data_IF_236150697141
#
_entry.id   IF_236150697141
#
_cell.length_a   1.000
_cell.length_b   1.000
_cell.length_c   1.000
_cell.angle_alpha   90.00
_cell.angle_beta   90.00
_cell.angle_gamma   90.00
#
_symmetry.space_group_name_H-M   'P 1'
#
loop_
_entity.id
_entity.type
_entity.pdbx_description
1 polymer ?
#
# COMPACT_ATOMS: atom_id res chain seq x y z
N UNK A 1 -2.71 -56.37 37.23
CA UNK A 1 -2.75 -57.91 36.81
C UNK A 1 -2.09 -57.17 35.58
N UNK A 2 -0.68 -57.85 35.17
CA UNK A 2 0.21 -58.17 34.59
C UNK A 2 -0.46 -58.31 33.19
N UNK A 3 -0.28 -58.07 32.02
CA UNK A 3 0.62 -58.72 31.02
C UNK A 3 1.33 -57.47 29.54
N UNK A 4 2.53 -57.50 30.61
CA UNK A 4 3.37 -57.21 29.07
C UNK A 4 3.46 -58.22 28.06
N UNK A 5 3.44 -57.64 26.65
CA UNK A 5 4.22 -58.79 25.62
C UNK A 5 5.13 -57.44 25.15
N UNK A 6 6.53 -58.21 25.01
CA UNK A 6 7.59 -57.35 24.70
C UNK A 6 8.12 -58.70 24.07
N UNK A 7 8.14 -59.11 22.47
CA UNK A 7 9.30 -59.38 21.49
C UNK A 7 8.77 -58.62 19.87
N UNK A 8 9.51 -58.50 19.34
CA UNK A 8 10.89 -58.89 19.19
C UNK A 8 11.34 -57.99 18.12
N UNK A 9 12.67 -57.23 18.48
CA UNK A 9 13.48 -56.84 17.54
C UNK A 9 13.63 -56.99 16.33
N UNK A 10 13.25 -56.16 15.22
CA UNK A 10 13.66 -56.65 13.86
C UNK A 10 14.86 -55.36 13.93
N UNK A 11 16.43 -55.39 13.91
CA UNK A 11 17.16 -54.44 13.57
C UNK A 11 17.14 -54.48 12.24
N UNK A 12 16.84 -53.22 10.94
CA UNK A 12 17.06 -52.96 9.90
C UNK A 12 17.91 -52.12 9.71
N UNK A 13 19.59 -52.60 10.46
CA UNK A 13 20.74 -51.42 10.63
C UNK A 13 20.69 -51.50 8.43
N UNK A 14 19.98 -50.65 7.78
CA UNK A 14 20.46 -50.45 6.78
C UNK A 14 21.59 -49.00 6.91
N UNK A 15 22.87 -49.16 7.57
CA UNK A 15 23.84 -48.50 7.48
C UNK A 15 24.56 -48.53 6.39
N UNK A 16 23.77 -47.67 5.18
CA UNK A 16 24.50 -47.19 4.13
C UNK A 16 24.76 -45.67 4.23
N UNK A 17 26.00 -44.92 3.78
CA UNK A 17 26.11 -43.95 4.15
C UNK A 17 25.47 -42.36 3.37
N UNK A 18 23.96 -42.34 3.89
CA UNK A 18 23.66 -41.08 3.63
C UNK A 18 23.83 -40.24 4.53
N UNK A 19 25.80 -39.96 4.48
CA UNK A 19 26.94 -38.96 4.95
C UNK A 19 26.13 -37.48 4.19
N UNK A 20 25.12 -36.86 4.56
CA UNK A 20 24.54 -35.39 3.87
C UNK A 20 25.78 -34.59 4.40
N UNK A 21 26.66 -34.18 3.50
CA UNK A 21 27.57 -32.98 4.04
C UNK A 21 27.42 -32.32 4.17
N UNK A 22 27.69 -31.76 5.47
CA UNK A 22 27.25 -30.60 6.59
C UNK A 22 27.16 -29.19 5.56
N UNK A 23 28.14 -29.13 4.32
CA UNK A 23 27.73 -28.13 3.28
C UNK A 23 26.50 -28.47 2.93
N UNK A 24 26.35 -29.25 2.55
CA UNK A 24 24.70 -30.06 1.32
C UNK A 24 23.89 -29.05 2.14
N UNK A 25 23.78 -30.07 3.67
CA UNK A 25 22.81 -29.27 4.63
C UNK A 25 22.67 -27.96 4.94
N UNK A 26 23.78 -27.51 5.06
CA UNK A 26 23.53 -25.66 5.45
C UNK A 26 23.55 -25.09 3.86
N UNK A 27 23.72 -26.01 3.32
CA UNK A 27 23.24 -25.12 1.91
C UNK A 27 21.73 -25.29 1.95
N UNK A 28 21.09 -26.27 2.16
CA UNK A 28 19.82 -26.13 2.03
C UNK A 28 18.92 -25.28 2.91
N UNK A 29 19.53 -25.12 4.32
CA UNK A 29 19.20 -24.85 5.21
C UNK A 29 18.90 -22.94 4.83
N UNK A 30 20.16 -22.25 4.32
CA UNK A 30 20.07 -21.22 3.54
C UNK A 30 19.16 -20.97 2.85
N UNK A 31 18.94 -22.14 1.82
CA UNK A 31 17.72 -21.43 0.61
C UNK A 31 16.75 -21.92 1.32
N UNK A 32 16.41 -22.76 2.16
CA UNK A 32 14.75 -22.13 3.10
C UNK A 32 14.99 -21.23 3.63
N UNK A 33 15.69 -20.81 4.18
CA UNK A 33 15.68 -19.97 5.09
C UNK A 33 15.57 -18.47 4.06
N UNK A 34 15.93 -18.38 3.04
CA UNK A 34 16.03 -17.09 1.73
C UNK A 34 14.77 -17.20 1.28
N UNK A 35 14.51 -18.44 0.75
CA UNK A 35 12.61 -18.72 0.68
C UNK A 35 11.26 -18.38 1.06
N UNK A 36 11.74 -18.54 2.32
CA UNK A 36 10.88 -17.77 3.40
C UNK A 36 10.94 -16.52 3.38
N UNK A 37 11.93 -15.68 3.18
CA UNK A 37 12.13 -14.25 3.23
C UNK A 37 11.74 -13.82 2.30
N UNK A 38 11.89 -14.45 0.91
CA UNK A 38 11.54 -13.79 -0.37
C UNK A 38 10.08 -13.96 -0.24
N UNK A 39 9.06 -15.04 0.19
CA UNK A 39 8.13 -15.06 0.16
C UNK A 39 7.18 -14.35 1.06
N UNK A 40 7.87 -13.66 2.27
CA UNK A 40 7.27 -12.58 3.13
C UNK A 40 7.54 -11.49 2.57
N UNK A 41 8.83 -11.31 2.11
CA UNK A 41 8.85 -9.69 0.97
C UNK A 41 7.73 -9.66 0.09
N UNK A 42 7.62 -10.87 -0.79
CA UNK A 42 5.93 -10.92 -1.39
C UNK A 42 4.60 -10.58 -0.77
N UNK A 43 4.44 -11.40 0.05
CA UNK A 43 3.48 -11.07 1.02
C UNK A 43 3.31 -9.47 1.31
N UNK A 44 3.98 -9.10 2.14
CA UNK A 44 4.40 -7.15 2.18
C UNK A 44 3.92 -6.42 1.34
N UNK A 45 4.94 -6.67 0.02
CA UNK A 45 4.61 -5.88 -1.65
C UNK A 45 2.96 -6.34 -2.17
N UNK A 46 2.36 -7.72 -1.67
CA UNK A 46 1.05 -7.76 -1.99
C UNK A 46 0.05 -7.24 -1.22
N UNK A 47 0.43 -6.81 0.03
CA UNK A 47 -0.31 -6.24 0.96
C UNK A 47 -0.34 -4.75 1.46
N UNK A 48 0.68 -4.46 0.08
CA UNK A 48 0.93 -3.17 0.09
C UNK A 48 0.96 -2.78 -1.15
N UNK A 49 0.36 -3.31 -1.82
CA UNK A 49 -0.50 -3.01 -3.23
C UNK A 49 -1.47 -2.35 -2.88
N UNK A 50 -2.10 -0.65 -3.52
CA UNK A 50 -2.67 -0.21 -3.16
C UNK A 50 -4.25 -0.82 -4.05
N UNK A 51 -4.79 -1.15 -2.91
CA UNK A 51 -6.19 -1.44 -2.68
C UNK A 51 -7.20 -0.22 -3.87
N UNK A 52 -7.39 -1.44 -5.09
CA UNK A 52 -8.55 -0.07 -5.79
C UNK A 52 -9.22 0.47 -4.99
N UNK A 53 -8.97 1.57 -5.19
CA UNK A 53 -9.89 2.95 -4.37
C UNK A 53 -11.27 2.52 -4.16
N UNK A 54 -11.24 2.05 -2.67
CA UNK A 54 -12.90 1.73 -2.57
C UNK A 54 -14.11 2.96 -2.33
N UNK A 55 -14.98 2.62 -3.24
CA UNK A 55 -16.35 3.99 -2.95
C UNK A 55 -15.93 5.17 -1.84
N UNK A 56 -15.63 6.21 -1.94
CA UNK A 56 -15.57 6.75 -0.94
C UNK A 56 -16.84 6.71 0.28
N UNK A 57 -16.55 7.13 1.48
CA UNK A 57 -17.65 6.86 2.14
C UNK A 57 -18.86 8.42 2.53
N UNK A 58 -19.40 8.67 2.84
CA UNK A 58 -20.31 9.71 3.26
C UNK A 58 -19.37 11.16 3.57
N UNK A 59 -18.45 10.38 4.32
CA UNK A 59 -17.43 11.27 5.36
C UNK A 59 -16.74 11.77 4.60
N UNK A 60 -16.20 10.58 3.57
CA UNK A 60 -15.34 11.34 2.01
C UNK A 60 -15.61 12.39 1.43
N UNK A 61 -16.83 11.83 0.76
CA UNK A 61 -17.69 12.65 0.15
C UNK A 61 -18.12 14.74 0.77
N UNK A 62 -17.99 14.30 1.94
CA UNK A 62 -18.22 15.69 2.50
C UNK A 62 -17.11 16.57 2.84
N UNK A 63 -15.95 15.89 3.10
CA UNK A 63 -14.39 16.62 3.16
C UNK A 63 -13.86 16.70 1.88
N UNK A 64 -14.25 15.95 0.71
CA UNK A 64 -14.20 16.74 -1.00
C UNK A 64 -15.19 17.62 -1.02
N UNK A 65 -16.14 17.64 -0.85
CA UNK A 65 -17.13 19.01 -1.40
C UNK A 65 -16.83 20.04 -0.82
N UNK A 66 -16.43 19.92 0.53
CA UNK A 66 -15.97 21.17 1.38
C UNK A 66 -14.42 21.50 1.27
N UNK A 67 -13.14 20.54 0.66
CA UNK A 67 -12.17 20.64 0.20
C UNK A 67 -12.18 21.75 -1.80
N UNK A 68 -12.97 21.15 -2.35
CA UNK A 68 -13.17 22.01 -3.41
C UNK A 68 -13.52 23.20 -3.43
N UNK A 69 -14.84 23.29 -2.76
CA UNK A 69 -14.96 25.02 -2.27
C UNK A 69 -14.00 25.81 -1.61
N UNK A 70 -13.31 25.03 -0.22
CA UNK A 70 -11.77 26.01 0.02
C UNK A 70 -11.08 26.42 -1.13
N UNK A 71 -10.63 25.35 -2.31
CA UNK A 71 -9.72 25.99 -3.06
C UNK A 71 -10.30 26.73 -4.29
N UNK A 72 -11.56 26.81 -4.00
CA UNK A 72 -12.64 27.72 -5.64
C UNK A 72 -12.05 29.04 -4.56
N UNK A 73 -12.55 29.16 -2.92
CA UNK A 73 -12.43 30.39 -2.33
C UNK A 73 -11.12 30.79 -2.29
N UNK A 74 -9.85 29.73 -2.29
CA UNK A 74 -8.60 30.55 -3.17
C UNK A 74 -8.00 30.73 -4.12
N UNK A 75 -8.82 30.04 -4.93
CA UNK A 75 -8.69 30.83 -6.30
C UNK A 75 -8.94 32.21 -6.46
N UNK A 76 -10.14 32.52 -6.31
CA UNK A 76 -10.65 33.84 -5.89
C UNK A 76 -9.85 34.48 -5.23
N UNK A 77 -9.39 34.30 -4.00
CA UNK A 77 -8.82 35.29 -3.05
C UNK A 77 -7.50 35.81 -4.08
N UNK A 78 -7.10 34.66 -4.52
CA UNK A 78 -5.26 34.50 -5.31
C UNK A 78 -5.67 35.86 -6.62
N UNK A 79 -6.96 35.32 -7.38
CA UNK A 79 -7.02 36.44 -8.49
C UNK A 79 -7.23 37.55 -7.90
N UNK A 80 -7.64 38.03 -7.11
CA UNK A 80 -7.84 39.12 -6.41
C UNK A 80 -6.18 40.26 -6.07
N UNK A 81 -5.61 38.97 -5.42
CA UNK A 81 -4.16 39.64 -5.37
C UNK A 81 -2.94 39.98 -7.05
N UNK A 82 -3.52 38.94 -7.88
CA UNK A 82 -3.03 39.31 -9.22
C UNK A 82 -3.79 40.41 -9.42
N UNK A 83 -4.59 41.37 -9.53
CA UNK A 83 -5.15 41.93 -9.60
C UNK A 83 -4.68 43.81 -8.62
N UNK A 84 -3.48 43.62 -8.21
CA UNK A 84 -3.70 44.58 -7.62
C UNK A 84 -2.06 44.87 -6.97
N UNK A 85 -1.33 43.49 -7.49
CA UNK A 85 0.19 43.59 -7.27
C UNK A 85 0.72 43.86 -8.82
N UNK A 86 1.96 44.89 -8.45
CA UNK A 86 3.54 44.78 -9.63
C UNK A 86 4.19 43.82 -9.47
N UNK A 87 4.58 43.45 -8.65
CA UNK A 87 5.33 42.48 -8.19
C UNK A 87 5.56 40.87 -8.78
N UNK A 88 6.42 40.96 -9.73
CA UNK A 88 6.39 40.01 -10.56
C UNK A 88 7.04 38.60 -10.22
N UNK A 89 7.14 38.81 -8.72
CA UNK A 89 7.58 37.60 -7.58
C UNK A 89 6.10 36.73 -7.62
N UNK A 90 5.68 38.04 -7.11
CA UNK A 90 4.12 37.79 -6.31
C UNK A 90 3.12 37.40 -7.45
N UNK A 91 3.50 37.90 -8.28
CA UNK A 91 2.18 37.62 -9.87
C UNK A 91 2.95 35.44 -10.16
N UNK A 92 4.29 35.41 -10.22
CA UNK A 92 4.06 33.90 -10.71
C UNK A 92 3.76 33.15 -8.95
N UNK A 93 3.91 33.64 -7.96
CA UNK A 93 3.49 32.76 -6.95
C UNK A 93 1.88 32.62 -7.28
N UNK A 94 0.97 33.78 -7.35
CA UNK A 94 0.04 33.52 -7.59
C UNK A 94 -0.50 32.78 -8.55
N UNK A 95 0.12 32.87 -9.45
CA UNK A 95 -0.44 31.97 -10.90
C UNK A 95 0.18 30.72 -10.59
N UNK A 96 1.41 29.89 -9.99
CA UNK A 96 1.59 29.14 -9.86
C UNK A 96 0.46 28.14 -8.46
N UNK A 97 -0.29 28.75 -7.26
CA UNK A 97 -1.19 28.83 -6.27
C UNK A 97 -2.64 28.34 -7.20
N UNK A 98 -2.92 29.48 -7.91
CA UNK A 98 -4.14 28.89 -9.23
C UNK A 98 -4.34 27.26 -9.73
N UNK A 99 -3.21 27.46 -10.13
CA UNK A 99 -2.82 26.32 -10.77
C UNK A 99 -2.62 24.98 -10.23
N UNK A 100 -2.38 25.15 -9.28
CA UNK A 100 -2.24 23.75 -8.37
C UNK A 100 -3.63 24.00 -7.79
N UNK A 101 -4.39 24.74 -7.52
CA UNK A 101 -5.45 24.51 -6.82
C UNK A 101 -6.74 24.14 -7.78
N UNK A 102 -6.17 24.53 -9.00
CA UNK A 102 -7.34 23.74 -10.06
C UNK A 102 -7.33 22.39 -10.72
N UNK A 103 -5.72 21.58 -10.49
CA UNK A 103 -5.35 20.74 -10.44
C UNK A 103 -6.27 19.63 -9.27
N UNK A 104 -6.19 20.12 -8.32
CA UNK A 104 -6.14 19.69 -6.73
C UNK A 104 -8.01 19.18 -6.94
N UNK A 105 -8.66 20.57 -7.18
CA UNK A 105 -10.14 20.46 -8.00
C UNK A 105 -10.20 19.60 -8.65
N UNK A 106 -9.77 19.01 -9.81
CA UNK A 106 -10.41 18.39 -11.09
C UNK A 106 -9.76 16.88 -10.39
N UNK A 107 -9.07 16.21 -9.35
CA UNK A 107 -8.53 15.34 -8.71
C UNK A 107 -9.57 14.58 -7.68
N UNK A 108 -9.67 15.76 -7.45
CA UNK A 108 -10.99 15.19 -6.27
C UNK A 108 -12.25 15.05 -6.88
N UNK A 109 -12.64 15.60 -8.09
CA UNK A 109 -14.05 16.05 -8.58
C UNK A 109 -13.60 14.23 -9.05
N UNK A 110 -12.61 13.79 -9.88
CA UNK A 110 -12.40 12.18 -9.74
C UNK A 110 -12.53 11.20 -8.94
N UNK A 111 -12.49 11.91 -7.73
CA UNK A 111 -12.82 10.35 -6.15
C UNK A 111 -14.30 10.71 -5.82
N UNK A 112 -15.06 11.62 -6.63
CA UNK A 112 -16.55 11.86 -6.25
C UNK A 112 -17.10 10.61 -6.48
N UNK A 113 -17.53 9.79 -5.60
CA UNK A 113 -18.38 9.10 -6.00
C UNK A 113 -19.73 9.09 -6.98
N UNK A 114 -19.70 8.09 -7.56
CA UNK A 114 -21.20 9.02 -8.70
C UNK A 114 -22.24 8.76 -7.95
N UNK A 115 -23.01 9.83 -8.36
CA UNK A 115 -24.25 10.07 -7.64
C UNK A 115 -25.37 8.89 -7.49
N UNK A 116 -25.82 8.09 -6.32
CA UNK A 116 -26.75 7.50 -6.56
C UNK A 116 -27.97 7.91 -7.46
N UNK A 117 -28.41 7.51 -8.19
CA UNK A 117 -29.84 7.80 -8.88
C UNK A 117 -31.10 7.73 -7.90
N UNK A 118 -31.71 8.74 -7.68
CA UNK A 118 -32.54 9.02 -6.27
C UNK A 118 -33.39 7.48 -6.50
N UNK A 119 -33.72 6.91 -5.52
CA UNK A 119 -34.90 6.05 -5.23
C UNK A 119 -36.19 7.10 -4.69
#
# INVERSE_FOLDING_TARGET
>A
MKRLLILTAAGLALTGCDGEDPVDSALRDAAAARQAAATKTTAEIEAARPAQAAPATSGDTAWIEATIEDHRRTISATALLLERTDDPEVRRAAEKVIAARRREIAELQALRPAATPDE
#
